data_IF_419110409606
#
_entry.id   IF_419110409606
#
_cell.length_a   1.000
_cell.length_b   1.000
_cell.length_c   1.000
_cell.angle_alpha   90.00
_cell.angle_beta   90.00
_cell.angle_gamma   90.00
#
_symmetry.space_group_name_H-M   'P 1'
#
loop_
_entity.id
_entity.type
_entity.pdbx_description
1 polymer ?
#
# COMPACT_ATOMS: atom_id res chain seq x y z
N UNK A 1 -39.45 -4.93 17.76
CA UNK A 1 -38.13 -4.50 17.93
C UNK A 1 -37.21 -5.22 17.69
N UNK A 2 -37.20 -6.40 17.96
CA UNK A 2 -35.77 -7.67 17.96
C UNK A 2 -35.35 -7.42 16.31
N UNK A 3 -36.18 -7.46 15.71
CA UNK A 3 -35.88 -7.63 14.33
C UNK A 3 -35.50 -5.92 13.39
N UNK A 4 -35.59 -4.69 14.09
CA UNK A 4 -35.15 -3.38 13.16
C UNK A 4 -33.75 -3.58 14.23
N UNK A 5 -33.26 -3.96 15.27
CA UNK A 5 -32.03 -3.97 16.11
C UNK A 5 -31.04 -5.00 15.06
N UNK A 6 -31.50 -6.11 14.61
CA UNK A 6 -30.77 -7.12 13.91
C UNK A 6 -30.93 -6.27 12.25
N UNK A 7 -31.73 -6.08 12.16
CA UNK A 7 -31.30 -5.01 10.74
C UNK A 7 -30.11 -3.87 10.77
N UNK A 8 -30.65 -3.16 12.10
CA UNK A 8 -29.29 -1.91 12.03
C UNK A 8 -28.28 -2.49 12.45
N UNK A 9 -28.14 -3.60 12.88
CA UNK A 9 -26.78 -3.96 12.90
C UNK A 9 -25.80 -5.01 11.81
N UNK A 10 -26.48 -5.08 10.86
CA UNK A 10 -26.00 -5.77 9.37
C UNK A 10 -25.85 -4.70 8.39
N UNK A 11 -26.28 -3.57 8.30
CA UNK A 11 -25.43 -2.46 7.59
C UNK A 11 -24.32 -2.02 8.29
N UNK A 12 -23.84 -1.73 9.54
CA UNK A 12 -22.80 -1.18 10.16
C UNK A 12 -21.71 -2.54 10.31
N UNK A 13 -22.39 -3.81 10.50
CA UNK A 13 -20.93 -4.54 9.65
C UNK A 13 -20.52 -5.05 8.52
N UNK A 14 -21.21 -4.19 7.26
CA UNK A 14 -21.23 -4.67 6.11
C UNK A 14 -20.44 -3.65 5.49
N UNK A 15 -20.45 -2.27 5.78
CA UNK A 15 -19.96 -1.15 5.78
C UNK A 15 -18.03 -1.71 6.23
N UNK A 16 -17.99 -1.73 7.68
CA UNK A 16 -17.10 -1.90 8.40
C UNK A 16 -16.18 -2.60 7.48
N UNK A 17 -16.86 -4.20 6.96
CA UNK A 17 -15.99 -5.24 6.05
C UNK A 17 -15.15 -4.89 5.20
N UNK A 18 -16.30 -3.96 4.28
CA UNK A 18 -15.86 -3.56 3.19
C UNK A 18 -14.91 -2.54 2.93
N UNK A 19 -14.68 -1.40 4.15
CA UNK A 19 -13.25 -0.83 3.89
C UNK A 19 -12.54 -1.30 4.50
N UNK A 20 -12.20 -2.44 5.44
CA UNK A 20 -10.70 -2.96 5.97
C UNK A 20 -10.81 -3.94 4.22
N UNK A 21 -11.86 -4.09 3.83
CA UNK A 21 -11.49 -4.88 2.12
C UNK A 21 -10.70 -4.07 1.69
N UNK A 22 -11.39 -2.94 1.67
CA UNK A 22 -10.83 -1.33 0.33
C UNK A 22 -9.55 -1.33 1.19
N UNK A 23 -9.16 -1.42 2.34
CA UNK A 23 -7.35 -0.72 2.85
C UNK A 23 -6.82 -1.92 2.33
N UNK A 24 -7.13 -3.41 3.16
CA UNK A 24 -6.32 -4.13 2.81
C UNK A 24 -5.87 -4.39 1.47
N UNK A 25 -6.69 -4.64 0.34
CA UNK A 25 -6.50 -4.97 -1.27
C UNK A 25 -5.64 -3.83 -1.77
N UNK A 26 -5.81 -2.31 -1.33
CA UNK A 26 -5.08 -1.14 -1.59
C UNK A 26 -3.67 -1.65 -0.68
N UNK A 27 -3.57 -1.69 -0.01
CA UNK A 27 -2.04 -1.97 0.41
C UNK A 27 -1.00 -2.60 -0.33
N UNK A 28 -1.23 -3.60 -1.09
CA UNK A 28 -0.71 -3.99 -2.35
C UNK A 28 -0.56 -2.47 -3.22
N UNK A 29 -1.03 -1.40 -3.31
CA UNK A 29 -0.50 -0.70 -4.63
C UNK A 29 0.15 0.95 -3.99
N UNK A 30 0.58 0.92 -2.80
CA UNK A 30 1.66 2.38 -2.23
C UNK A 30 2.90 1.69 -2.65
N UNK A 31 3.79 2.22 -2.56
CA UNK A 31 5.51 2.30 -2.67
C UNK A 31 6.11 0.94 -1.29
N UNK A 32 6.44 0.54 -2.02
CA UNK A 32 7.23 -0.37 -0.94
C UNK A 32 8.20 -0.32 -0.30
N UNK A 33 9.13 -0.60 0.67
CA UNK A 33 10.46 -0.06 1.33
C UNK A 33 11.60 -0.65 -0.07
N UNK A 34 11.38 -1.51 -0.70
CA UNK A 34 12.41 -1.00 -2.28
C UNK A 34 12.01 -0.69 -3.32
N UNK A 35 10.76 0.67 -3.39
CA UNK A 35 9.72 0.94 -4.11
C UNK A 35 10.73 2.45 -4.26
N UNK A 36 11.08 2.80 -5.40
CA UNK A 36 11.70 4.17 -6.24
C UNK A 36 10.56 4.82 -6.42
N UNK A 37 10.21 6.11 -6.20
CA UNK A 37 9.47 6.82 -6.73
C UNK A 37 9.93 8.70 -7.45
N UNK A 38 9.85 8.85 -8.52
CA UNK A 38 10.45 9.70 -8.85
C UNK A 38 9.47 10.71 -8.95
N UNK A 39 9.29 12.07 -8.21
CA UNK A 39 8.67 13.16 -7.76
C UNK A 39 9.33 14.75 -7.95
N UNK A 40 8.69 15.62 -8.38
CA UNK A 40 9.26 17.06 -8.52
C UNK A 40 8.77 17.49 -7.09
N UNK A 41 10.32 18.69 -7.11
CA UNK A 41 10.81 19.24 -5.71
C UNK A 41 9.27 20.01 -5.34
N UNK A 42 8.64 20.16 -3.84
CA UNK A 42 7.48 20.39 -3.96
C UNK A 42 5.67 19.40 -3.74
N UNK A 43 5.98 18.35 -4.39
CA UNK A 43 5.17 17.14 -4.15
C UNK A 43 5.73 16.72 -2.91
N UNK A 44 4.03 16.01 -2.37
CA UNK A 44 3.93 15.19 -1.07
C UNK A 44 4.85 13.82 -1.27
N UNK A 45 5.42 13.59 -0.73
CA UNK A 45 5.61 12.23 0.00
C UNK A 45 4.91 11.12 0.83
N UNK A 46 4.69 9.98 0.26
CA UNK A 46 3.79 9.22 0.89
C UNK A 46 4.59 8.42 2.21
N UNK A 47 4.28 7.66 2.66
CA UNK A 47 4.78 7.32 4.17
C UNK A 47 5.45 6.13 3.79
N UNK A 48 6.32 5.34 2.64
CA UNK A 48 6.36 4.51 2.30
C UNK A 48 7.24 4.53 0.85
N UNK A 49 8.56 3.71 0.35
CA UNK A 49 8.87 3.94 -0.38
C UNK A 49 10.39 5.07 -0.51
N UNK A 50 11.36 4.94 -1.52
CA UNK A 50 12.46 6.23 -1.63
C UNK A 50 12.00 7.05 -2.78
N UNK A 51 12.10 8.56 -1.93
CA UNK A 51 11.53 9.57 -3.25
C UNK A 51 12.43 9.98 -3.46
N UNK A 52 13.10 10.21 -5.23
CA UNK A 52 13.92 11.07 -5.63
C UNK A 52 13.43 12.05 -6.78
N UNK A 53 14.09 12.64 -6.80
CA UNK A 53 13.99 14.16 -7.50
C UNK A 53 14.39 13.34 -9.26
N UNK A 54 13.03 13.69 -10.19
CA UNK A 54 13.53 13.35 -11.05
C UNK A 54 14.65 13.94 -11.96
N UNK A 55 14.47 14.85 -11.92
CA UNK A 55 15.53 15.93 -12.27
C UNK A 55 17.22 15.95 -12.45
N UNK A 56 17.92 15.30 -11.15
CA UNK A 56 19.36 15.28 -10.65
C UNK A 56 19.25 13.72 -10.12
N UNK A 57 18.22 12.90 -9.94
CA UNK A 57 18.52 11.32 -8.82
C UNK A 57 18.27 11.89 -7.67
N UNK A 58 18.83 12.92 -7.07
CA UNK A 58 18.97 13.08 -5.97
C UNK A 58 18.09 12.46 -5.06
N UNK A 59 17.91 12.60 -3.39
CA UNK A 59 17.17 12.54 -2.91
C UNK A 59 16.17 13.76 -2.54
N UNK A 60 15.09 13.33 -2.72
CA UNK A 60 14.14 14.63 -3.06
C UNK A 60 13.60 15.05 -1.23
N UNK A 61 13.97 16.31 -1.28
CA UNK A 61 13.17 17.06 -0.20
C UNK A 61 11.79 17.02 -0.27
N UNK A 62 10.97 16.59 0.81
CA UNK A 62 9.26 16.59 0.34
C UNK A 62 8.93 16.87 1.58
N UNK A 63 7.15 17.34 1.92
CA UNK A 63 6.41 17.55 2.53
C UNK A 63 5.92 15.95 2.75
N UNK A 64 6.28 15.13 3.95
CA UNK A 64 5.34 13.89 4.37
C UNK A 64 4.51 14.38 5.40
N UNK A 65 3.53 13.34 5.57
CA UNK A 65 2.26 13.53 6.76
C UNK A 65 2.80 14.04 8.20
N UNK A 66 2.82 15.10 8.46
CA UNK A 66 3.08 15.93 9.37
C UNK A 66 4.30 16.63 9.73
N UNK A 67 5.36 16.36 8.90
CA UNK A 67 6.99 16.67 8.88
C UNK A 67 7.54 16.70 7.73
N UNK A 68 8.62 17.55 7.55
CA UNK A 68 9.31 17.94 6.81
C UNK A 68 9.97 16.36 6.37
N UNK A 69 10.39 15.51 5.62
CA UNK A 69 11.17 14.37 5.25
C UNK A 69 11.96 14.81 4.54
N UNK A 70 13.56 14.58 4.64
CA UNK A 70 14.39 13.91 3.37
C UNK A 70 14.35 12.59 3.30
N UNK A 71 14.12 12.14 2.16
CA UNK A 71 14.49 11.06 1.68
C UNK A 71 16.21 11.14 1.64
N UNK A 72 16.57 9.67 1.95
CA UNK A 72 17.93 9.38 1.68
C UNK A 72 17.84 7.79 1.35
N UNK A 73 18.74 8.10 0.09
CA UNK A 73 19.25 6.67 -0.87
C UNK A 73 19.35 5.68 0.27
N UNK A 74 18.89 5.03 0.71
CA UNK A 74 19.55 4.23 1.80
C UNK A 74 18.34 2.71 1.96
N UNK A 75 18.53 2.05 1.24
CA UNK A 75 17.72 0.85 1.39
C UNK A 75 17.69 -0.75 2.57
N UNK A 76 17.22 -0.43 3.33
CA UNK A 76 17.17 -1.47 4.29
C UNK A 76 17.77 -2.34 3.99
N UNK A 77 19.09 -3.05 4.37
CA UNK A 77 19.15 -4.82 4.37
C UNK A 77 20.92 -3.65 3.59
N UNK A 78 20.75 -2.92 2.75
CA UNK A 78 22.04 -2.53 1.70
C UNK A 78 23.02 -2.51 2.71
N UNK A 79 24.27 -2.84 1.80
CA UNK A 79 25.69 -2.07 2.43
C UNK A 79 25.62 -1.04 2.15
N UNK A 80 26.71 -0.04 2.54
CA UNK A 80 26.85 1.12 2.61
C UNK A 80 27.87 1.67 0.80
N UNK A 81 28.79 0.36 0.20
CA UNK A 81 29.27 0.49 -0.87
C UNK A 81 27.79 0.20 -2.25
N UNK A 82 26.74 -0.23 -1.49
CA UNK A 82 25.45 -1.39 -2.53
C UNK A 82 24.42 0.34 -2.91
N UNK A 83 24.54 0.98 -1.16
CA UNK A 83 23.92 2.87 -1.81
C UNK A 83 24.61 3.63 -2.35
N UNK A 84 25.59 3.57 -2.36
CA UNK A 84 26.87 4.81 -3.00
C UNK A 84 27.19 3.96 -4.60
N UNK A 85 26.88 2.50 -4.97
CA UNK A 85 26.68 2.47 -5.83
C UNK A 85 25.28 2.27 -6.74
N UNK A 86 24.38 2.63 -6.13
CA UNK A 86 23.12 3.26 -7.04
C UNK A 86 23.36 4.53 -6.71
N UNK A 87 23.44 5.10 -5.95
CA UNK A 87 23.83 6.73 -5.88
C UNK A 87 24.35 7.18 -7.19
N UNK A 88 25.45 6.47 -7.61
CA UNK A 88 26.13 7.27 -8.01
C UNK A 88 25.37 6.49 -9.68
N UNK A 89 25.11 5.56 -9.79
CA UNK A 89 24.14 5.34 -11.09
C UNK A 89 23.14 6.22 -11.27
N UNK A 90 22.16 6.49 -10.69
CA UNK A 90 20.81 7.45 -10.34
C UNK A 90 21.50 8.65 -10.96
N UNK A 91 22.73 9.10 -10.47
CA UNK A 91 23.56 10.54 -10.78
C UNK A 91 23.86 10.92 -11.89
N UNK A 92 24.21 9.41 -12.38
CA UNK A 92 25.09 8.78 -13.94
C UNK A 92 24.18 9.09 -14.82
N UNK A 93 22.53 8.28 -14.96
CA UNK A 93 21.00 8.72 -15.51
C UNK A 93 20.64 9.60 -15.81
N UNK A 94 21.02 10.56 -14.54
CA UNK A 94 20.19 12.01 -14.76
C UNK A 94 21.13 13.02 -15.65
N UNK A 95 22.46 12.40 -15.65
CA UNK A 95 23.29 13.66 -16.19
C UNK A 95 22.68 13.34 -17.76
N UNK A 96 22.56 12.64 -18.47
CA UNK A 96 21.75 12.06 -19.75
C UNK A 96 20.62 12.79 -19.49
N UNK A 97 19.89 13.18 -18.84
CA UNK A 97 18.54 14.28 -19.06
C UNK A 97 17.79 13.95 -18.08
N UNK A 98 16.30 14.36 -17.59
CA UNK A 98 15.24 14.15 -16.85
C UNK A 98 15.15 11.89 -16.99
N UNK A 99 14.70 12.01 -15.38
CA UNK A 99 15.28 10.35 -15.58
C UNK A 99 13.39 10.28 -16.42
N UNK A 100 13.33 9.34 -17.19
CA UNK A 100 12.23 8.59 -18.07
C UNK A 100 11.81 7.30 -17.12
N UNK A 101 10.63 7.00 -17.58
CA UNK A 101 9.56 5.88 -17.40
C UNK A 101 10.92 4.30 -18.03
N UNK A 102 11.41 4.36 -18.74
CA UNK A 102 12.75 3.44 -18.73
C UNK A 102 13.34 3.35 -17.76
N UNK A 103 14.24 4.38 -17.38
CA UNK A 103 15.20 4.31 -16.18
C UNK A 103 14.41 4.25 -15.10
N UNK A 104 12.89 4.58 -15.14
CA UNK A 104 12.39 4.11 -13.41
C UNK A 104 12.24 2.87 -13.27
N UNK A 105 11.82 1.73 -14.95
CA UNK A 105 11.98 0.46 -14.86
C UNK A 105 13.67 -0.23 -14.42
N UNK A 106 14.11 0.05 -15.53
CA UNK A 106 15.86 -0.31 -15.00
C UNK A 106 16.22 -0.28 -13.46
N UNK A 107 15.85 0.91 -12.89
CA UNK A 107 16.52 1.28 -11.40
C UNK A 107 15.62 0.73 -10.93
N UNK A 108 14.41 0.34 -10.62
CA UNK A 108 13.20 -0.77 -9.69
C UNK A 108 14.36 -2.08 -10.03
N UNK A 109 14.34 -2.55 -10.95
CA UNK A 109 14.92 -3.49 -11.75
C UNK A 109 16.51 -4.56 -11.37
N UNK A 110 17.40 -3.60 -10.92
CA UNK A 110 18.09 -3.47 -9.65
C UNK A 110 18.58 -3.13 -8.38
N UNK A 111 17.52 -2.54 -8.42
CA UNK A 111 17.30 -2.44 -6.89
C UNK A 111 16.52 -3.76 -6.34
N UNK A 112 15.72 -4.47 -7.01
CA UNK A 112 14.88 -5.55 -7.28
C UNK A 112 16.02 -6.91 -6.95
N UNK A 113 16.74 -6.52 -8.04
CA UNK A 113 17.99 -8.05 -7.60
C UNK A 113 19.11 -7.86 -6.81
N UNK A 114 19.27 -6.63 -6.03
CA UNK A 114 20.08 -6.71 -4.83
C UNK A 114 19.20 -6.95 -4.12
N UNK A 115 18.18 -6.61 -3.85
CA UNK A 115 17.09 -6.77 -2.52
C UNK A 115 16.94 -8.69 -2.74
N UNK A 116 16.61 -8.95 -4.18
CA UNK A 116 16.92 -10.75 -4.20
C UNK A 116 18.00 -11.03 -3.64
N UNK A 117 18.97 -10.95 -3.84
CA UNK A 117 20.36 -11.70 -3.39
C UNK A 117 20.57 -11.38 -1.85
N UNK A 118 19.87 -10.47 -0.82
CA UNK A 118 20.03 -10.45 0.60
C UNK A 118 20.03 -11.45 1.33
N UNK A 119 20.78 -11.48 2.48
CA UNK A 119 20.66 -12.71 3.36
C UNK A 119 19.07 -12.87 4.15
N UNK A 120 18.62 -13.96 4.57
CA UNK A 120 17.69 -14.27 5.11
C UNK A 120 17.46 -13.50 6.15
N UNK A 121 16.39 -12.55 6.02
CA UNK A 121 16.05 -11.90 7.69
C UNK A 121 16.48 -10.85 7.37
N UNK A 122 17.20 -9.95 6.61
CA UNK A 122 17.57 -8.63 6.04
C UNK A 122 16.77 -7.84 5.71
N UNK A 123 15.76 -8.67 4.34
CA UNK A 123 14.69 -8.20 3.85
C UNK A 123 13.52 -7.38 4.70
N UNK A 124 13.25 -6.29 4.50
CA UNK A 124 12.06 -6.14 4.68
C UNK A 124 11.31 -6.35 3.89
N UNK A 125 10.28 -7.27 4.59
CA UNK A 125 8.76 -7.71 3.43
C UNK A 125 7.91 -6.31 3.36
N UNK A 126 7.51 -6.30 2.47
CA UNK A 126 6.72 -5.39 1.70
C UNK A 126 5.31 -6.10 3.20
N UNK A 127 4.67 -5.07 3.95
CA UNK A 127 3.69 -5.14 4.89
C UNK A 127 2.74 -5.81 4.30
N UNK A 128 2.61 -7.15 4.54
CA UNK A 128 1.01 -7.83 3.75
C UNK A 128 -0.07 -7.68 5.18
N UNK A 129 -1.24 -6.82 4.85
CA UNK A 129 -1.96 -6.53 5.11
C UNK A 129 -3.02 -7.48 5.11
N UNK A 130 -2.64 -9.02 4.97
CA UNK A 130 -4.06 -9.91 4.68
C UNK A 130 -4.23 -9.90 6.30
N UNK A 131 -4.37 -9.76 7.31
CA UNK A 131 -4.88 -9.67 8.49
C UNK A 131 -5.85 -8.58 8.68
N UNK A 132 -5.81 -7.72 7.54
CA UNK A 132 -7.07 -6.79 7.36
C UNK A 132 -8.24 -7.14 6.10
N UNK A 133 -7.71 -7.77 5.27
CA UNK A 133 -8.15 -8.30 4.07
C UNK A 133 -8.81 -9.47 4.64
N UNK A 134 -8.22 -10.27 5.87
CA UNK A 134 -9.08 -11.33 6.05
C UNK A 134 -10.28 -10.98 7.25
N UNK A 135 -10.13 -10.33 8.24
CA UNK A 135 -10.97 -9.28 8.91
C UNK A 135 -12.37 -8.81 8.04
N UNK A 136 -11.48 -7.99 7.03
CA UNK A 136 -12.68 -7.75 6.16
C UNK A 136 -13.78 -8.64 5.11
N UNK A 137 -13.20 -9.67 5.57
CA UNK A 137 -13.63 -10.99 4.02
C UNK A 137 -14.58 -11.14 5.18
N UNK A 138 -14.21 -11.70 6.57
CA UNK A 138 -15.05 -12.40 7.61
C UNK A 138 -16.48 -11.42 8.18
N UNK A 139 -16.07 -9.93 8.18
CA UNK A 139 -16.83 -9.38 8.51
C UNK A 139 -17.93 -8.93 7.44
N UNK A 140 -17.82 -8.92 6.00
CA UNK A 140 -18.49 -9.01 5.06
C UNK A 140 -19.00 -9.94 4.85
N UNK A 141 -18.63 -11.20 4.87
CA UNK A 141 -19.34 -12.18 4.81
C UNK A 141 -20.22 -12.95 5.91
N UNK A 142 -20.12 -12.72 7.12
CA UNK A 142 -21.08 -12.23 8.10
C UNK A 142 -22.31 -11.44 8.00
N UNK A 143 -22.11 -10.48 7.49
CA UNK A 143 -22.85 -9.27 7.71
C UNK A 143 -24.12 -9.75 6.58
N UNK A 144 -23.28 -9.90 4.90
CA UNK A 144 -24.36 -10.46 4.00
C UNK A 144 -25.25 -11.94 4.21
N UNK A 145 -25.00 -12.83 5.00
CA UNK A 145 -25.16 -14.02 5.54
C UNK A 145 -26.54 -13.44 6.90
N UNK A 146 -26.11 -12.79 7.45
CA UNK A 146 -27.61 -11.97 8.42
C UNK A 146 -28.29 -11.64 7.90
N UNK A 147 -27.80 -10.47 6.95
CA UNK A 147 -28.17 -9.90 5.94
C UNK A 147 -29.65 -10.89 4.74
N UNK A 148 -29.37 -11.95 4.44
CA UNK A 148 -30.22 -12.63 3.49
C UNK A 148 -31.01 -13.61 4.54
N UNK A 149 -30.28 -14.10 5.65
CA UNK A 149 -31.36 -15.14 6.84
C UNK A 149 -32.35 -13.88 6.92
N UNK A 150 -31.87 -12.69 7.37
CA UNK A 150 -33.38 -11.76 7.88
C UNK A 150 -34.43 -11.43 6.15
N UNK A 151 -33.43 -11.38 5.60
CA UNK A 151 -34.70 -10.68 3.93
C UNK A 151 -35.59 -12.22 3.44
N UNK A 152 -35.06 -13.06 3.74
CA UNK A 152 -35.84 -14.61 3.58
C UNK A 152 -36.99 -14.65 4.48
N UNK A 153 -36.85 -14.51 6.23
CA UNK A 153 -37.40 -14.79 7.29
C UNK A 153 -38.46 -13.17 7.09
N UNK A 154 -37.56 -12.36 6.93
CA UNK A 154 -39.13 -11.29 6.33
C UNK A 154 -39.97 -11.53 5.27
N UNK A 155 -39.67 -11.92 3.90
CA UNK A 155 -40.12 -11.81 2.85
C UNK A 155 -41.23 -13.44 3.56
N UNK A 156 -41.13 -14.14 3.97
CA UNK A 156 -41.88 -15.11 4.95
C UNK A 156 -42.47 -14.80 5.40
N UNK A 157 -42.61 -13.95 6.02
CA UNK A 157 -43.92 -13.63 7.05
C UNK A 157 -44.85 -13.04 6.56
N UNK A 158 -44.17 -11.69 5.58
CA UNK A 158 -45.22 -10.97 4.80
C UNK A 158 -46.02 -11.86 3.48
N UNK A 159 -45.53 -13.22 2.80
CA UNK A 159 -46.53 -14.22 2.41
C UNK A 159 -47.14 -14.45 3.52
N UNK A 160 -47.13 -15.22 4.66
CA UNK A 160 -47.62 -15.34 5.30
C UNK A 160 -48.72 -14.48 6.65
N UNK A 161 -49.25 -13.75 6.07
CA UNK A 161 -49.96 -12.51 6.39
C UNK A 161 -50.08 -12.27 8.07
N UNK A 162 -48.69 -12.04 8.43
CA UNK A 162 -48.49 -11.30 9.12
C UNK A 162 -47.71 -9.43 9.56
#
# INVERSE_FOLDING_TARGET
>A
MLTGLLAALILPLVLVGVVFLLIGLNAGSGPGPYTVVFAKAGEECGATGQYLDASTGEPLRCMGPGLLRTSAVEFPGFSAEQNDEVRRWLTTLAEDGDLSVFDHRSVQARIDGIAAGLPPGTRVERESRSTEVGIGAALTGAGLVLGSGFAWRWHRNRRAGF
#
